data_IF_214786762302
#
_entry.id   IF_214786762302
#
_cell.length_a   1.000
_cell.length_b   1.000
_cell.length_c   1.000
_cell.angle_alpha   90.00
_cell.angle_beta   90.00
_cell.angle_gamma   90.00
#
_symmetry.space_group_name_H-M   'P 1'
#
loop_
_entity.id
_entity.type
_entity.pdbx_description
1 polymer ?
#
# COMPACT_ATOMS: atom_id res chain seq x y z
N UNK A 1 8.00 1.43 -12.36
CA UNK A 1 7.86 1.41 -10.29
C UNK A 1 7.92 2.56 -10.11
N UNK A 2 7.37 3.05 -9.05
CA UNK A 2 7.37 4.06 -7.96
C UNK A 2 8.01 4.17 -6.46
N UNK A 3 8.66 4.86 -6.50
CA UNK A 3 8.90 4.46 -5.02
C UNK A 3 9.23 5.64 -4.12
N UNK A 4 9.48 5.55 -2.62
CA UNK A 4 9.68 6.74 -1.80
C UNK A 4 10.32 6.61 -0.52
N UNK A 5 11.41 7.20 0.14
CA UNK A 5 12.32 7.00 1.04
C UNK A 5 11.20 7.48 2.33
N UNK A 6 9.73 8.11 1.97
CA UNK A 6 8.62 8.74 3.47
C UNK A 6 9.40 10.06 3.09
N UNK A 7 10.31 10.79 2.29
CA UNK A 7 10.67 12.36 1.99
C UNK A 7 10.49 12.37 0.44
N UNK A 8 11.71 11.83 -0.42
CA UNK A 8 11.46 12.44 -1.64
C UNK A 8 10.65 11.05 -2.48
N UNK A 9 10.42 11.28 -3.74
CA UNK A 9 9.49 10.18 -4.98
C UNK A 9 10.54 9.79 -5.87
N UNK A 10 11.06 8.49 -6.13
CA UNK A 10 11.69 8.24 -7.14
C UNK A 10 10.88 6.88 -8.03
N UNK A 11 10.87 7.31 -9.62
CA UNK A 11 10.26 6.53 -10.49
C UNK A 11 11.49 6.20 -11.38
N UNK A 12 10.97 4.51 -11.41
CA UNK A 12 12.25 3.69 -11.89
C UNK A 12 11.52 3.09 -12.90
N UNK A 13 12.07 3.03 -14.41
CA UNK A 13 11.73 2.02 -15.24
C UNK A 13 12.49 0.51 -15.04
N UNK A 14 11.56 -0.25 -15.25
CA UNK A 14 11.84 -2.03 -14.84
C UNK A 14 12.18 -2.19 -16.23
N UNK A 15 13.89 -3.03 -16.39
CA UNK A 15 13.74 -3.73 -17.30
C UNK A 15 15.24 -4.84 -16.85
N UNK A 16 16.04 -5.37 -17.51
CA UNK A 16 16.96 -6.13 -16.59
C UNK A 16 17.55 -5.41 -15.41
N UNK A 17 17.81 -4.09 -15.54
CA UNK A 17 17.85 -2.97 -14.51
C UNK A 17 17.41 -2.26 -14.23
N UNK A 18 17.31 -1.24 -13.20
CA UNK A 18 16.61 -0.49 -12.80
C UNK A 18 17.25 0.82 -13.02
N UNK A 19 16.51 1.58 -13.98
CA UNK A 19 17.16 3.13 -14.52
C UNK A 19 16.09 3.86 -13.92
N UNK A 20 16.57 5.26 -13.42
CA UNK A 20 15.89 6.77 -12.54
C UNK A 20 15.78 7.13 -13.62
N UNK A 21 13.84 7.19 -13.99
CA UNK A 21 13.40 8.06 -15.23
C UNK A 21 13.16 9.16 -14.71
N UNK A 22 13.17 9.55 -13.26
CA UNK A 22 12.63 10.48 -12.79
C UNK A 22 12.28 10.76 -11.06
N UNK A 23 12.13 12.18 -10.93
CA UNK A 23 12.42 12.68 -9.35
C UNK A 23 11.61 13.47 -9.03
N UNK A 24 10.77 13.50 -7.85
CA UNK A 24 10.22 14.76 -7.39
C UNK A 24 9.81 14.56 -5.54
N UNK A 25 9.08 15.12 -5.20
CA UNK A 25 8.41 15.25 -4.02
C UNK A 25 6.93 15.47 -4.28
N UNK A 26 6.14 15.27 -2.54
CA UNK A 26 5.30 15.60 -2.06
C UNK A 26 5.03 17.68 -1.80
N UNK A 27 4.14 17.84 -2.17
CA UNK A 27 3.89 19.10 -2.50
C UNK A 27 3.11 20.04 -0.97
N UNK A 28 2.91 18.80 -0.49
CA UNK A 28 2.28 19.11 1.07
C UNK A 28 3.86 18.53 1.82
N UNK A 29 4.06 19.69 3.34
CA UNK A 29 5.12 18.99 3.55
C UNK A 29 5.13 18.09 4.73
N UNK A 30 5.76 17.14 4.83
CA UNK A 30 5.97 15.85 5.67
C UNK A 30 6.01 14.73 5.53
N UNK A 31 5.53 14.09 6.12
CA UNK A 31 6.54 12.04 5.57
C UNK A 31 5.59 11.82 4.75
N UNK A 32 6.07 11.25 3.38
CA UNK A 32 5.19 10.28 2.65
C UNK A 32 5.03 8.96 3.09
N UNK A 33 3.60 8.42 3.51
CA UNK A 33 3.06 7.39 4.00
C UNK A 33 3.32 6.24 3.11
N UNK A 34 2.36 6.74 1.51
CA UNK A 34 2.14 5.77 0.75
C UNK A 34 2.02 6.61 -0.95
N UNK A 35 2.24 5.98 -1.84
CA UNK A 35 2.27 6.42 -3.31
C UNK A 35 1.42 5.25 -3.77
N UNK A 36 0.52 5.94 -4.51
CA UNK A 36 -0.03 5.33 -5.69
C UNK A 36 -0.01 5.67 -7.04
N UNK A 37 -0.25 4.89 -8.38
CA UNK A 37 -0.16 4.76 -9.67
C UNK A 37 -2.22 5.17 -9.65
N UNK A 38 -2.46 6.10 -10.36
CA UNK A 38 -3.91 6.61 -11.19
C UNK A 38 -3.82 7.04 -12.43
N UNK A 39 -4.71 6.19 -13.21
CA UNK A 39 -5.23 6.49 -14.82
C UNK A 39 -6.35 6.63 -14.38
N UNK A 40 -7.20 7.99 -14.47
CA UNK A 40 -8.51 8.46 -15.14
C UNK A 40 -9.05 7.67 -16.48
N UNK A 41 -10.18 6.91 -15.82
CA UNK A 41 -10.82 6.25 -16.80
C UNK A 41 -11.12 7.68 -18.10
N UNK A 42 -10.83 7.35 -19.21
CA UNK A 42 -10.71 8.22 -20.84
C UNK A 42 -9.57 9.38 -20.49
N UNK A 43 -8.30 8.92 -19.93
CA UNK A 43 -7.35 10.00 -20.14
C UNK A 43 -5.96 8.89 -19.94
N UNK A 44 -4.99 9.91 -21.11
CA UNK A 44 -3.85 8.70 -21.47
C UNK A 44 -2.67 9.34 -20.55
N UNK A 45 -3.24 10.34 -19.35
CA UNK A 45 -2.24 10.92 -18.60
C UNK A 45 -1.97 10.20 -17.13
N UNK A 46 -1.07 9.46 -16.92
CA UNK A 46 -0.33 8.90 -15.61
C UNK A 46 -0.44 10.19 -14.43
N UNK A 47 -0.81 9.76 -13.44
CA UNK A 47 -0.85 10.41 -12.37
C UNK A 47 -0.14 9.70 -11.10
N UNK A 48 0.14 9.94 -10.49
CA UNK A 48 0.87 9.42 -8.78
C UNK A 48 0.21 10.83 -7.96
N UNK A 49 -0.59 9.46 -6.75
CA UNK A 49 -1.19 9.59 -5.54
C UNK A 49 -0.11 9.85 -4.59
N UNK A 50 0.14 10.75 -3.67
CA UNK A 50 1.27 10.76 -2.66
C UNK A 50 0.23 10.73 -1.43
N UNK A 51 0.04 10.15 -0.36
CA UNK A 51 -0.72 10.44 0.95
C UNK A 51 0.19 10.31 1.54
N UNK A 52 0.87 11.85 2.99
CA UNK A 52 1.55 12.48 3.58
C UNK A 52 0.88 12.57 4.60
N UNK A 53 1.89 12.62 6.04
CA UNK A 53 1.04 12.81 7.42
C UNK A 53 1.92 13.96 7.49
N UNK A 54 1.31 14.97 8.10
CA UNK A 54 2.00 16.70 7.99
C UNK A 54 1.03 17.20 8.95
N UNK A 55 1.48 18.19 9.58
CA UNK A 55 0.38 18.67 11.03
C UNK A 55 -0.19 18.01 11.73
N UNK A 56 0.39 16.90 12.13
CA UNK A 56 -0.87 16.04 12.59
C UNK A 56 -1.98 15.50 11.80
N UNK A 57 -1.81 15.70 10.79
CA UNK A 57 -2.66 15.16 9.92
C UNK A 57 -2.67 14.01 8.31
N UNK A 58 -3.88 13.58 8.19
CA UNK A 58 -3.35 13.00 6.62
C UNK A 58 -4.11 13.77 5.60
N UNK A 59 -3.16 13.88 4.99
CA UNK A 59 -3.13 14.63 3.36
C UNK A 59 -2.73 14.11 2.20
N UNK A 60 -3.54 14.34 0.99
CA UNK A 60 -2.77 13.62 -0.42
C UNK A 60 -2.97 14.31 -1.28
N UNK A 61 -1.66 14.46 -2.16
CA UNK A 61 -1.32 15.16 -3.37
C UNK A 61 -2.17 14.09 -4.28
N UNK A 62 -2.54 14.99 -5.97
CA UNK A 62 -2.68 14.27 -7.16
C UNK A 62 -0.81 15.16 -7.94
N UNK A 63 -0.52 14.13 -8.25
CA UNK A 63 0.74 14.67 -9.18
C UNK A 63 0.97 14.10 -10.43
N UNK A 64 0.24 14.89 -11.52
CA UNK A 64 0.50 14.44 -12.51
C UNK A 64 2.02 13.92 -13.65
N UNK A 65 2.25 12.82 -13.95
CA UNK A 65 3.71 11.84 -14.78
C UNK A 65 3.93 12.53 -15.93
N UNK A 66 4.46 13.01 -16.42
CA UNK A 66 4.82 13.83 -17.78
C UNK A 66 5.77 12.40 -18.57
N UNK A 67 6.36 11.84 -17.76
CA UNK A 67 7.85 11.14 -18.07
C UNK A 67 8.80 11.24 -17.80
N UNK A 68 9.10 12.26 -16.76
CA UNK A 68 10.27 12.54 -16.40
C UNK A 68 9.85 13.36 -14.54
N UNK A 69 9.10 14.26 -14.87
CA UNK A 69 9.00 15.07 -13.91
C UNK A 69 7.13 14.79 -13.05
N UNK A 70 7.45 15.49 -12.24
CA UNK A 70 5.92 15.64 -11.22
C UNK A 70 5.57 17.06 -11.92
N UNK A 71 3.77 16.98 -11.99
CA UNK A 71 3.67 18.52 -12.28
C UNK A 71 1.97 18.44 -10.85
N UNK A 72 1.59 19.52 -10.25
CA UNK A 72 0.79 19.45 -9.38
C UNK A 72 -0.76 19.48 -9.98
N UNK A 73 -1.08 18.73 -9.55
CA UNK A 73 -2.85 18.65 -9.89
C UNK A 73 -3.88 18.79 -8.67
N UNK A 74 -3.36 18.32 -7.69
CA UNK A 74 -4.15 18.61 -6.72
C UNK A 74 -2.95 18.60 -5.21
N UNK A 75 -3.27 19.58 -4.26
CA UNK A 75 -2.44 19.49 -3.27
C UNK A 75 -3.31 19.71 -1.85
N UNK A 76 -2.74 18.88 -1.08
CA UNK A 76 -3.64 19.15 0.54
C UNK A 76 -5.11 18.21 0.22
N UNK A 77 -5.53 17.48 -0.17
CA UNK A 77 -6.31 16.69 -0.22
C UNK A 77 -6.68 15.69 1.19
N UNK A 78 -7.67 16.31 2.13
CA UNK A 78 -7.52 16.07 3.76
C UNK A 78 -8.21 14.74 3.87
N UNK A 79 -7.98 13.33 2.89
CA UNK A 79 -8.43 11.91 3.01
C UNK A 79 -6.95 11.47 2.58
N UNK A 80 -6.75 10.13 3.37
CA UNK A 80 -5.99 8.77 2.26
C UNK A 80 -6.86 8.83 0.62
N UNK A 81 -5.54 8.11 -0.44
CA UNK A 81 -5.98 8.58 -1.81
C UNK A 81 -4.97 6.80 -2.12
N UNK A 82 -5.72 6.57 -2.73
CA UNK A 82 -5.33 5.33 -3.79
C UNK A 82 -5.83 5.04 -4.88
N UNK A 83 -5.18 4.60 -6.29
CA UNK A 83 -5.59 4.11 -7.12
C UNK A 83 -5.79 2.44 -6.95
N UNK A 84 -7.03 2.10 -7.72
CA UNK A 84 -7.27 0.58 -7.37
C UNK A 84 -7.88 0.20 -9.65
N UNK A 85 -7.38 -0.68 -9.51
CA UNK A 85 -7.83 -1.42 -10.59
C UNK A 85 -9.55 -1.75 -10.66
N UNK A 86 -10.18 -0.64 -11.33
CA UNK A 86 -11.67 -1.20 -10.72
C UNK A 86 -12.15 -2.02 -12.29
N UNK A 87 -11.90 -1.94 -12.70
CA UNK A 87 -12.45 -3.02 -13.90
C UNK A 87 -11.61 -4.46 -14.45
N UNK A 88 -10.53 -4.23 -14.01
CA UNK A 88 -9.53 -5.85 -14.08
C UNK A 88 -8.91 -5.56 -15.21
N UNK A 89 -8.74 -4.39 -15.95
CA UNK A 89 -7.85 -4.43 -17.04
C UNK A 89 -6.20 -4.30 -16.37
N UNK A 90 -6.13 -4.13 -15.48
CA UNK A 90 -4.50 -4.07 -14.98
C UNK A 90 -4.21 -2.40 -14.60
N UNK A 91 -4.76 -1.54 -14.93
CA UNK A 91 -4.86 -0.10 -15.03
C UNK A 91 -5.28 0.49 -14.05
N UNK A 92 -4.98 1.19 -13.19
CA UNK A 92 -5.42 1.60 -11.90
C UNK A 92 -6.51 2.66 -12.22
N UNK A 93 -7.74 2.43 -12.46
CA UNK A 93 -8.20 3.58 -13.15
C UNK A 93 -10.02 4.16 -12.18
N UNK A 94 -9.41 3.50 -10.72
CA UNK A 94 -10.57 3.73 -9.79
C UNK A 94 -9.68 4.66 -8.37
N UNK A 95 -9.81 5.30 -8.53
CA UNK A 95 -9.37 6.80 -7.17
C UNK A 95 -10.22 6.75 -5.85
N UNK A 96 -10.13 5.95 -5.01
CA UNK A 96 -10.53 5.70 -3.49
C UNK A 96 -10.04 6.68 -2.83
N UNK A 97 -10.62 7.54 -1.62
CA UNK A 97 -10.72 7.95 -0.69
C UNK A 97 -11.15 7.29 0.27
N UNK A 98 -10.55 7.48 1.69
CA UNK A 98 -10.86 7.68 2.94
C UNK A 98 -10.41 8.33 4.00
N UNK A 99 -11.72 8.79 4.88
CA UNK A 99 -11.40 9.86 5.52
C UNK A 99 -10.49 9.44 6.98
N UNK A 100 -9.98 10.02 7.45
CA UNK A 100 -8.63 10.49 8.46
C UNK A 100 -9.41 10.45 9.98
N UNK A 101 -9.24 9.57 10.89
CA UNK A 101 -10.20 9.57 12.24
C UNK A 101 -9.16 9.34 13.19
N UNK A 102 -9.13 10.71 14.23
CA UNK A 102 -7.74 10.99 15.23
C UNK A 102 -7.64 9.54 16.09
N UNK A 103 -9.25 8.84 16.13
CA UNK A 103 -9.21 7.72 17.57
C UNK A 103 -9.22 6.20 16.62
N UNK A 104 -9.80 6.31 15.21
CA UNK A 104 -9.07 4.96 14.57
C UNK A 104 -8.03 4.94 13.39
N UNK A 105 -7.53 5.65 13.20
CA UNK A 105 -6.60 6.54 12.14
C UNK A 105 -7.34 6.23 10.33
N UNK A 106 -7.89 5.13 10.21
CA UNK A 106 -8.71 4.70 9.42
C UNK A 106 -10.01 4.92 9.63
N UNK A 107 -10.54 5.32 9.07
CA UNK A 107 -12.47 5.87 9.12
C UNK A 107 -12.85 4.47 8.35
N UNK A 108 -14.22 4.28 8.41
CA UNK A 108 -14.61 3.79 7.63
C UNK A 108 -16.07 4.36 6.53
N UNK A 109 -15.33 5.27 6.02
CA UNK A 109 -15.82 6.07 5.42
C UNK A 109 -15.07 6.43 3.97
N UNK A 110 -15.39 5.61 2.89
CA UNK A 110 -15.40 6.04 1.43
C UNK A 110 -15.87 6.55 0.86
N UNK A 111 -14.73 7.17 -0.12
CA UNK A 111 -15.90 7.68 -1.58
C UNK A 111 -14.65 7.74 -2.62
N UNK A 112 -15.38 7.29 -4.10
CA UNK A 112 -14.59 7.50 -5.50
C UNK A 112 -14.37 9.15 -5.97
N UNK A 113 -13.53 9.19 -6.29
CA UNK A 113 -12.94 10.38 -7.05
C UNK A 113 -12.45 10.47 -8.28
N UNK A 114 -13.72 11.21 -8.99
CA UNK A 114 -12.88 11.46 -10.79
C UNK A 114 -12.16 13.09 -10.73
N UNK A 115 -11.64 13.21 -12.19
CA UNK A 115 -10.99 14.12 -12.41
C UNK A 115 -11.90 15.28 -12.98
N UNK A 116 -12.10 16.40 -12.41
CA UNK A 116 -12.47 17.89 -13.61
C UNK A 116 -12.15 18.51 -13.83
N UNK A 117 -11.16 18.50 -14.84
CA UNK A 117 -10.42 19.43 -15.00
C UNK A 117 -8.81 19.45 -14.09
N UNK A 118 -8.85 20.62 -13.07
CA UNK A 118 -7.99 20.38 -11.79
C UNK A 118 -8.62 20.14 -11.07
N UNK A 119 -9.97 19.46 -10.70
CA UNK A 119 -10.23 19.52 -9.41
C UNK A 119 -10.68 17.81 -9.18
N UNK A 120 -10.43 17.52 -8.10
CA UNK A 120 -11.02 15.89 -7.31
C UNK A 120 -12.90 16.40 -7.29
N UNK A 121 -13.63 15.82 -8.30
CA UNK A 121 -15.28 15.68 -7.82
C UNK A 121 -15.36 13.74 -7.38
N UNK A 122 -16.17 14.24 -6.21
CA UNK A 122 -16.68 12.94 -5.79
C UNK A 122 -17.81 12.08 -7.08
N UNK A 123 -17.69 10.83 -6.86
CA UNK A 123 -18.05 9.99 -8.10
C UNK A 123 -18.85 8.40 -7.22
N UNK A 124 -19.44 7.86 -8.24
CA UNK A 124 -19.64 7.07 -7.43
C UNK A 124 -18.70 5.84 -6.97
N UNK A 125 -19.07 4.90 -5.77
CA UNK A 125 -18.07 4.03 -5.78
C UNK A 125 -18.50 2.67 -5.84
N UNK A 126 -18.24 1.71 -6.85
CA UNK A 126 -18.60 0.52 -7.54
C UNK A 126 -18.76 -0.53 -7.27
N UNK A 127 -17.82 -0.21 -5.77
CA UNK A 127 -18.03 -1.39 -5.28
C UNK A 127 -18.32 -1.81 -3.31
N UNK A 128 -18.78 -2.14 -3.13
CA UNK A 128 -19.03 -2.42 -1.71
C UNK A 128 -17.84 -2.78 -0.53
N UNK A 129 -17.26 -2.04 0.15
CA UNK A 129 -16.15 -2.10 0.48
C UNK A 129 -16.74 -2.57 2.40
N UNK A 130 -16.17 -3.19 2.84
CA UNK A 130 -15.78 -3.56 4.16
C UNK A 130 -15.57 -2.37 4.93
N UNK A 131 -16.22 -2.66 6.15
CA UNK A 131 -15.77 -1.23 7.42
C UNK A 131 -14.39 -0.67 7.20
N UNK A 132 -13.94 -1.94 7.79
CA UNK A 132 -12.38 -2.27 7.67
C UNK A 132 -10.84 -1.73 6.84
N UNK A 133 -11.53 -1.84 5.80
CA UNK A 133 -11.07 -1.76 4.51
C UNK A 133 -9.75 -0.56 4.95
N UNK A 134 -8.44 -0.60 4.52
CA UNK A 134 -7.35 0.37 4.42
C UNK A 134 -6.97 0.89 3.26
N UNK A 135 -7.56 2.14 2.36
CA UNK A 135 -7.00 2.67 1.40
C UNK A 135 -5.81 2.02 1.09
N UNK A 136 -4.63 2.81 1.44
CA UNK A 136 -3.49 3.06 1.67
C UNK A 136 -2.44 2.15 1.62
N UNK A 137 -3.32 0.82 2.29
CA UNK A 137 -2.87 -0.69 2.37
C UNK A 137 -3.42 -1.87 1.79
N UNK A 138 -3.82 -1.50 1.06
CA UNK A 138 -5.41 -2.33 0.51
C UNK A 138 -4.99 -3.10 -1.41
N UNK A 139 -5.75 -3.74 -1.70
CA UNK A 139 -6.01 -4.27 -2.75
C UNK A 139 -7.23 -4.70 -3.57
N UNK A 140 -7.55 -4.16 -4.43
CA UNK A 140 -8.84 -4.93 -5.11
C UNK A 140 -8.55 -5.21 -6.40
N UNK A 141 -8.78 -7.20 -6.67
CA UNK A 141 -8.41 -7.89 -7.33
C UNK A 141 -9.71 -9.12 -7.60
N UNK A 142 -9.54 -9.79 -8.59
CA UNK A 142 -10.70 -10.69 -8.46
C UNK A 142 -9.47 -11.85 -8.50
N UNK A 143 -9.83 -12.77 -7.03
CA UNK A 143 -9.01 -13.49 -6.77
C UNK A 143 -9.85 -14.71 -6.33
N UNK A 144 -10.87 -15.06 -6.56
CA UNK A 144 -12.08 -15.92 -6.07
C UNK A 144 -12.22 -16.41 -8.28
N UNK A 145 -11.96 -15.76 -9.32
CA UNK A 145 -12.36 -16.12 -10.55
C UNK A 145 -13.93 -15.97 -10.93
N UNK A 146 -14.68 -14.60 -9.89
CA UNK A 146 -16.22 -14.55 -10.42
C UNK A 146 -16.45 -13.30 -10.92
N UNK A 147 -15.42 -12.59 -11.43
CA UNK A 147 -15.61 -11.63 -12.15
C UNK A 147 -15.78 -10.04 -11.58
N UNK A 148 -16.03 -10.42 -9.95
CA UNK A 148 -15.88 -9.25 -9.18
C UNK A 148 -14.35 -9.38 -8.28
N UNK A 149 -14.32 -8.36 -8.02
CA UNK A 149 -12.92 -7.61 -7.28
C UNK A 149 -13.43 -7.39 -5.21
N UNK A 150 -12.54 -8.85 -5.07
CA UNK A 150 -12.09 -8.91 -3.69
C UNK A 150 -12.01 -7.51 -3.27
N UNK A 151 -11.84 -7.14 -1.62
CA UNK A 151 -11.06 -6.21 -1.26
C UNK A 151 -10.02 -7.20 -0.07
N UNK A 152 -8.87 -6.90 -0.10
CA UNK A 152 -7.50 -7.59 0.52
C UNK A 152 -6.61 -6.88 1.05
N UNK A 153 -6.39 -6.54 2.62
CA UNK A 153 -5.61 -5.65 3.31
C UNK A 153 -5.27 -6.36 4.43
N UNK A 154 -4.30 -5.53 5.11
CA UNK A 154 -3.46 -6.05 6.32
C UNK A 154 -4.07 -5.12 7.47
N UNK A 155 -4.44 -5.96 8.60
CA UNK A 155 -4.95 -5.03 9.87
C UNK A 155 -4.34 -5.95 10.52
N UNK A 156 -3.83 -5.37 11.64
CA UNK A 156 -3.69 -5.95 12.71
C UNK A 156 -3.12 -7.13 12.89
N UNK A 157 -1.55 -7.36 12.26
CA UNK A 157 -0.83 -8.03 11.53
C UNK A 157 -1.50 -9.62 11.02
N UNK A 158 -3.03 -8.95 10.36
CA UNK A 158 -3.58 -10.17 9.86
C UNK A 158 -4.16 -9.52 8.12
N UNK A 159 -3.93 -10.72 7.38
CA UNK A 159 -4.21 -10.62 5.88
C UNK A 159 -6.02 -10.94 6.23
N UNK A 160 -6.67 -10.09 5.33
CA UNK A 160 -8.36 -10.12 5.27
C UNK A 160 -8.67 -10.41 3.85
N UNK A 161 -9.48 -11.28 3.31
CA UNK A 161 -10.29 -11.35 2.32
C UNK A 161 -11.41 -10.73 2.02
N UNK A 162 -11.96 -10.15 1.38
CA UNK A 162 -13.65 -9.83 1.61
C UNK A 162 -14.43 -9.82 -0.36
N UNK A 163 -15.23 -10.52 -0.27
CA UNK A 163 -16.37 -10.13 -1.15
C UNK A 163 -17.45 -9.35 -1.01
N UNK A 164 -17.32 -8.15 -1.05
CA UNK A 164 -18.13 -7.02 -0.81
C UNK A 164 -18.11 -7.07 0.85
N UNK A 165 -18.81 -7.30 1.63
CA UNK A 165 -19.23 -7.31 3.34
C UNK A 165 -18.88 -8.56 3.96
N UNK A 166 -18.46 -9.72 2.61
CA UNK A 166 -18.57 -10.50 3.43
C UNK A 166 -17.04 -11.58 3.98
N UNK A 167 -16.58 -11.75 4.85
CA UNK A 167 -15.81 -12.04 5.36
C UNK A 167 -15.22 -13.44 4.57
N UNK A 168 -14.35 -13.79 2.85
CA UNK A 168 -14.18 -14.83 3.04
C UNK A 168 -12.75 -15.78 3.67
N UNK A 169 -11.67 -14.96 4.27
CA UNK A 169 -10.38 -15.25 4.92
C UNK A 169 -10.19 -14.39 5.96
N UNK A 170 -9.56 -14.67 7.02
CA UNK A 170 -8.50 -14.25 7.84
C UNK A 170 -7.23 -15.03 8.39
N UNK A 171 -6.29 -14.43 8.21
CA UNK A 171 -5.20 -14.61 8.55
C UNK A 171 -4.90 -15.23 9.50
N UNK A 172 -3.35 -16.07 10.25
CA UNK A 172 -2.98 -15.89 11.50
C UNK A 172 -2.27 -14.37 11.71
N UNK A 173 -1.63 -14.03 13.40
CA UNK A 173 -1.13 -12.98 13.15
C UNK A 173 0.41 -12.80 12.76
N UNK A 174 0.32 -13.15 11.57
CA UNK A 174 2.09 -13.36 10.96
C UNK A 174 2.00 -12.20 9.46
N UNK A 175 1.00 -10.96 9.52
CA UNK A 175 0.80 -11.06 8.32
C UNK A 175 1.41 -8.81 8.17
N UNK A 176 1.97 -8.48 7.26
CA UNK A 176 2.65 -7.39 7.28
C UNK A 176 3.86 -7.21 8.33
N UNK A 177 3.65 -6.06 9.10
CA UNK A 177 4.86 -5.45 9.66
C UNK A 177 5.74 -4.51 8.55
N UNK A 178 5.07 -3.58 8.33
CA UNK A 178 5.88 -2.06 7.73
C UNK A 178 6.71 -1.47 9.31
N UNK A 179 7.80 -0.66 8.48
CA UNK A 179 8.12 0.62 9.80
C UNK A 179 7.99 1.43 9.24
N UNK A 180 6.93 1.56 8.54
CA UNK A 180 6.42 3.29 8.19
C UNK A 180 5.20 2.97 8.74
N UNK A 181 5.17 3.71 10.10
CA UNK A 181 3.78 4.05 11.19
C UNK A 181 3.93 5.53 11.30
N UNK A 182 3.09 5.85 12.11
CA UNK A 182 3.21 7.59 12.57
C UNK A 182 2.69 7.16 13.97
N UNK A 183 2.88 8.43 14.83
CA UNK A 183 2.32 8.29 16.37
C UNK A 183 2.34 10.12 16.49
N UNK A 184 1.28 9.86 16.90
CA UNK A 184 0.39 10.83 17.20
C UNK A 184 -0.98 11.43 18.10
N UNK A 185 -0.76 12.30 18.68
CA UNK A 185 -1.94 13.19 19.87
C UNK A 185 -3.69 12.89 19.37
N UNK A 186 -4.14 12.13 19.66
CA UNK A 186 -5.80 11.77 20.01
C UNK A 186 -6.47 13.33 19.88
N UNK A 187 -6.08 13.67 20.77
CA UNK A 187 -6.57 15.21 21.08
C UNK A 187 -5.24 16.03 22.09
N UNK A 188 -4.68 17.04 20.69
CA UNK A 188 -3.26 17.79 21.30
C UNK A 188 -3.84 18.43 21.90
N UNK A 189 -5.22 19.01 22.40
CA UNK A 189 -5.43 20.06 23.31
C UNK A 189 -5.92 19.84 24.57
N UNK A 190 -5.67 18.04 24.73
CA UNK A 190 -6.09 17.66 26.25
C UNK A 190 -4.65 18.20 26.96
N UNK A 191 -4.73 18.28 28.25
CA UNK A 191 -3.76 18.47 29.30
C UNK A 191 -2.69 17.43 29.45
N UNK A 192 -3.63 15.97 29.15
CA UNK A 192 -3.14 14.70 29.25
C UNK A 192 -3.18 13.74 27.63
N UNK A 193 -2.16 14.04 27.03
CA UNK A 193 -2.37 13.46 25.84
C UNK A 193 -2.39 12.37 25.76
N UNK A 194 -3.29 11.49 24.65
CA UNK A 194 -3.55 10.45 24.67
C UNK A 194 -2.77 9.91 23.26
N UNK A 195 -1.60 9.30 23.16
CA UNK A 195 -0.99 8.88 22.24
C UNK A 195 -1.88 7.62 21.24
N UNK A 196 -1.71 7.89 19.98
CA UNK A 196 -2.38 6.92 19.24
C UNK A 196 -0.86 6.23 17.90
N UNK A 197 -0.62 5.20 18.27
CA UNK A 197 0.11 4.71 17.09
C UNK A 197 -0.57 3.50 15.90
N UNK A 198 0.02 4.45 14.29
CA UNK A 198 -0.98 3.63 13.45
C UNK A 198 0.60 3.15 12.14
N UNK A 199 -0.17 1.88 12.54
CA UNK A 199 0.68 1.24 10.71
C UNK A 199 0.60 1.15 9.68
N UNK A 200 1.23 1.57 8.70
CA UNK A 200 0.77 2.51 7.09
C UNK A 200 1.83 0.79 6.54
N UNK A 201 0.83 -0.14 6.54
CA UNK A 201 1.42 -1.45 6.02
C UNK A 201 1.61 -1.38 4.64
N UNK A 202 2.85 -2.25 3.81
CA UNK A 202 2.88 -2.41 2.27
C UNK A 202 1.29 -2.88 2.10
N UNK A 203 0.71 -2.69 1.00
CA UNK A 203 -0.31 -3.26 0.29
C UNK A 203 -0.03 -4.66 -0.44
N UNK A 204 -0.68 -5.59 0.09
CA UNK A 204 -0.74 -7.03 -0.88
C UNK A 204 -0.83 -6.68 -2.46
N UNK A 205 -0.16 -7.31 -3.15
CA UNK A 205 -0.67 -7.38 -4.69
C UNK A 205 -0.91 -8.66 -5.05
N UNK A 206 -1.44 -8.82 -6.35
CA UNK A 206 -2.39 -9.96 -6.93
C UNK A 206 -1.64 -10.03 -8.22
N UNK A 207 -1.36 -11.45 -8.56
CA UNK A 207 -0.99 -12.10 -9.78
C UNK A 207 -1.35 -13.10 -10.27
N UNK A 208 -1.37 -13.34 -11.43
CA UNK A 208 -1.98 -15.08 -11.82
C UNK A 208 -0.78 -15.70 -11.89
N UNK A 209 0.02 -16.52 -10.66
CA UNK A 209 1.05 -17.29 -10.26
C UNK A 209 1.59 -18.37 -11.18
N UNK A 210 0.41 -19.15 -11.27
CA UNK A 210 0.55 -20.39 -12.31
C UNK A 210 0.20 -20.77 -13.30
N UNK A 211 -0.52 -19.59 -13.94
CA UNK A 211 -0.86 -19.58 -15.51
C UNK A 211 -2.08 -20.42 -15.42
N UNK A 212 -3.14 -20.67 -14.28
CA UNK A 212 -4.60 -20.51 -14.44
C UNK A 212 -5.68 -20.24 -14.55
N UNK A 213 -5.00 -18.58 -14.89
CA UNK A 213 -6.12 -17.55 -15.09
C UNK A 213 -6.86 -16.63 -13.74
N UNK A 214 -6.45 -17.10 -12.79
CA UNK A 214 -6.83 -16.30 -11.50
C UNK A 214 -5.95 -16.10 -10.80
N UNK A 215 -5.97 -14.95 -10.37
CA UNK A 215 -4.68 -14.06 -9.22
C UNK A 215 -4.97 -14.55 -7.99
N UNK A 216 -3.23 -14.90 -7.74
CA UNK A 216 -3.08 -15.58 -6.31
C UNK A 216 -2.93 -13.67 -5.27
N UNK A 217 -3.20 -14.31 -4.09
CA UNK A 217 -2.45 -12.70 -3.27
C UNK A 217 -0.99 -13.36 -2.92
N UNK A 218 -0.30 -12.47 -3.08
CA UNK A 218 0.65 -12.46 -2.47
C UNK A 218 1.13 -11.43 -1.53
N UNK A 219 1.48 -11.45 0.02
CA UNK A 219 1.93 -10.70 1.00
C UNK A 219 2.70 -10.86 2.15
N UNK A 220 3.00 -9.59 2.29
CA UNK A 220 4.73 -9.75 3.35
C UNK A 220 4.14 -10.29 4.28
N UNK A 221 4.81 -11.26 5.03
CA UNK A 221 4.82 -12.08 6.35
C UNK A 221 5.79 -11.57 7.28
N UNK A 222 5.90 -11.56 8.79
CA UNK A 222 6.91 -11.06 9.77
C UNK A 222 6.71 -11.65 10.79
N UNK A 223 7.77 -12.43 11.44
CA UNK A 223 7.71 -12.98 12.67
C UNK A 223 8.32 -11.57 13.30
N UNK A 224 8.40 -11.37 14.75
CA UNK A 224 8.77 -10.34 15.22
C UNK A 224 7.88 -10.19 16.65
N UNK A 225 8.61 -8.90 17.65
CA UNK A 225 7.66 -8.71 18.87
C UNK A 225 6.72 -7.52 19.14
N UNK A 226 5.86 -7.80 19.88
CA UNK A 226 4.95 -6.59 19.69
C UNK A 226 4.97 -5.61 20.13
N UNK A 227 5.87 -5.18 20.80
CA UNK A 227 6.46 -4.03 21.65
C UNK A 227 6.43 -2.94 19.98
N UNK A 228 5.75 -2.61 19.36
CA UNK A 228 6.03 -1.83 17.98
C UNK A 228 5.66 0.01 19.10
N UNK A 229 6.78 0.44 19.96
CA UNK A 229 6.76 1.88 19.65
C UNK A 229 7.46 2.35 18.54
N UNK A 230 6.77 3.05 17.93
CA UNK A 230 7.67 3.64 16.19
C UNK A 230 8.59 4.26 17.44
N UNK A 231 9.84 4.23 16.20
CA UNK A 231 10.94 4.92 16.74
C UNK A 231 12.19 4.38 18.07
N UNK A 232 11.60 2.96 18.06
CA UNK A 232 12.16 2.00 19.03
C UNK A 232 12.72 0.89 17.48
N UNK A 233 14.27 0.58 17.27
CA UNK A 233 14.69 0.11 16.13
C UNK A 233 13.63 -1.11 15.47
N UNK A 234 13.45 -1.96 14.85
CA UNK A 234 12.60 -3.03 14.00
C UNK A 234 13.00 -4.18 14.94
N UNK A 235 11.22 -4.59 15.70
CA UNK A 235 11.54 -5.97 16.14
C UNK A 235 11.25 -7.01 15.53
N UNK A 236 11.11 -6.52 14.24
CA UNK A 236 11.22 -7.71 13.47
C UNK A 236 12.31 -8.76 12.58
N UNK A 237 12.21 -9.96 12.84
CA UNK A 237 13.20 -10.71 13.27
C UNK A 237 13.76 -11.63 11.87
N UNK A 238 12.52 -11.77 11.07
CA UNK A 238 12.44 -11.77 9.86
C UNK A 238 11.11 -11.98 9.30
N UNK A 239 10.95 -11.50 7.63
CA UNK A 239 9.97 -11.99 6.78
C UNK A 239 9.83 -12.49 5.25
N UNK A 240 8.95 -12.55 4.92
CA UNK A 240 9.05 -13.51 3.50
C UNK A 240 7.80 -13.46 3.05
N UNK A 241 7.23 -13.94 1.86
CA UNK A 241 6.29 -13.45 0.86
C UNK A 241 5.37 -15.03 1.18
N UNK A 242 4.03 -14.57 1.59
CA UNK A 242 2.81 -15.19 1.71
C UNK A 242 2.25 -15.43 0.76
N UNK A 243 1.88 -16.89 -0.42
CA UNK A 243 1.05 -16.67 -1.11
C UNK A 243 -0.33 -17.29 -0.79
N UNK A 244 -1.20 -16.85 -1.44
CA UNK A 244 -2.63 -17.32 -0.94
C UNK A 244 -3.60 -17.20 -2.51
N UNK A 245 -3.97 -18.68 -2.66
CA UNK A 245 -4.64 -18.87 -3.71
C UNK A 245 -6.13 -19.37 -3.51
N UNK A 246 -7.38 -19.02 -4.20
CA UNK A 246 -8.59 -19.44 -3.65
C UNK A 246 -8.74 -20.65 -4.97
N UNK A 247 -9.40 -22.05 -4.15
CA UNK A 247 -9.27 -23.27 -5.15
C UNK A 247 -10.56 -23.73 -3.85
N UNK A 248 -11.64 -24.78 -4.70
CA UNK A 248 -12.55 -25.32 -3.63
C UNK A 248 -13.02 -24.05 -2.89
N UNK A 249 -13.55 -23.00 -3.07
CA UNK A 249 -14.62 -22.33 -1.64
C UNK A 249 -13.48 -21.95 -0.75
N UNK A 250 -11.91 -22.19 -0.97
CA UNK A 250 -11.26 -22.11 0.32
C UNK A 250 -10.00 -21.17 0.00
N UNK A 251 -9.26 -20.11 0.97
CA UNK A 251 -8.43 -19.67 0.82
C UNK A 251 -6.69 -20.82 1.17
N UNK A 252 -6.19 -20.94 0.40
CA UNK A 252 -5.01 -22.66 0.15
C UNK A 252 -3.62 -20.87 0.91
N UNK A 253 -2.71 -21.58 2.13
CA UNK A 253 -1.29 -20.16 1.74
C UNK A 253 -0.21 -21.31 1.52
N UNK A 254 0.79 -20.80 0.92
CA UNK A 254 2.03 -21.09 1.14
C UNK A 254 2.61 -20.02 1.13
N UNK A 255 4.07 -20.18 0.38
CA UNK A 255 5.26 -19.34 0.41
C UNK A 255 5.57 -18.97 -0.72
N UNK A 256 6.22 -18.29 -0.91
CA UNK A 256 7.04 -17.25 -2.47
C UNK A 256 8.69 -17.23 -2.24
N UNK A 257 9.42 -17.89 -2.43
CA UNK A 257 11.38 -17.74 -2.11
C UNK A 257 11.36 -18.30 -0.73
N UNK A 258 12.25 -17.79 -0.16
CA UNK A 258 13.33 -17.92 0.99
C UNK A 258 12.53 -16.50 2.00
N UNK A 259 12.84 -17.13 3.21
CA UNK A 259 12.57 -16.11 4.60
C UNK A 259 13.78 -14.96 4.53
N UNK A 260 13.90 -14.08 4.87
CA UNK A 260 14.76 -12.85 5.12
C UNK A 260 14.79 -13.02 6.50
N UNK A 261 16.34 -12.90 7.05
CA UNK A 261 16.50 -11.78 8.02
C UNK A 261 16.32 -10.19 7.97
N UNK A 262 15.33 -9.61 7.59
CA UNK A 262 15.38 -8.23 7.83
C UNK A 262 14.03 -8.20 7.18
N UNK A 263 13.14 -6.71 7.70
CA UNK A 263 12.23 -6.13 6.75
C UNK A 263 11.89 -6.26 5.48
N UNK A 264 11.02 -6.85 4.44
CA UNK A 264 10.08 -6.19 3.37
C UNK A 264 10.01 -5.23 3.42
N UNK A 265 10.26 -4.15 3.03
CA UNK A 265 9.25 -2.61 2.59
C UNK A 265 8.72 -2.30 1.72
N UNK A 266 8.96 -3.40 0.63
CA UNK A 266 8.00 -2.97 -0.96
C UNK A 266 7.53 -3.96 -1.26
N UNK A 267 6.70 -4.25 -2.30
CA UNK A 267 6.14 -5.09 -2.75
C UNK A 267 5.47 -4.93 -4.29
N UNK A 268 5.91 -5.72 -5.15
CA UNK A 268 5.56 -5.61 -6.76
C UNK A 268 5.25 -6.79 -7.44
N UNK A 269 4.92 -7.18 -8.53
CA UNK A 269 4.71 -8.29 -9.47
C UNK A 269 4.81 -7.90 -10.55
N UNK A 270 5.98 -8.33 -11.28
CA UNK A 270 5.86 -7.74 -13.09
C UNK A 270 6.84 -8.70 -13.71
N UNK A 271 6.55 -8.58 -14.66
CA UNK A 271 7.05 -9.75 -16.02
C UNK A 271 7.01 -11.16 -15.06
N UNK A 272 6.38 -11.15 -14.54
CA UNK A 272 7.04 -12.97 -14.14
C UNK A 272 7.69 -13.20 -12.81
N UNK A 273 7.83 -12.16 -11.94
CA UNK A 273 7.87 -11.70 -11.14
C UNK A 273 7.87 -11.18 -9.94
N UNK A 274 8.38 -11.21 -8.28
CA UNK A 274 7.57 -10.67 -7.35
C UNK A 274 8.84 -10.07 -6.97
N UNK A 275 8.78 -8.27 -6.73
CA UNK A 275 10.08 -7.81 -6.98
C UNK A 275 9.42 -7.08 -5.70
N UNK A 276 11.12 -6.97 -4.66
CA UNK A 276 10.32 -6.69 -3.26
C UNK A 276 11.78 -5.77 -2.95
N UNK A 277 11.37 -4.45 -1.71
CA UNK A 277 12.51 -3.88 -1.03
C UNK A 277 12.70 -4.53 0.26
N UNK A 278 13.79 -4.52 0.48
CA UNK A 278 14.28 -5.42 1.62
C UNK A 278 15.81 -4.59 2.52
N UNK A 279 15.03 -4.34 3.32
CA UNK A 279 15.86 -3.14 4.59
C UNK A 279 16.35 -3.43 5.63
N UNK A 280 17.72 -3.08 5.86
CA UNK A 280 18.72 -3.03 6.52
C UNK A 280 18.39 -2.08 7.50
N UNK A 281 17.80 -2.00 8.94
CA UNK A 281 17.64 -1.21 9.71
C UNK A 281 18.85 -1.17 10.68
N UNK A 282 19.79 0.44 10.64
CA UNK A 282 20.46 0.61 10.98
C UNK A 282 20.75 0.64 12.89
N UNK A 283 21.76 -0.40 13.11
CA UNK A 283 21.74 -0.83 14.49
C UNK A 283 22.06 0.53 14.86
N UNK A 284 21.79 0.63 16.67
CA UNK A 284 22.40 2.27 17.43
C UNK A 284 23.82 2.30 17.63
N UNK A 285 24.78 1.34 16.96
CA UNK A 285 25.57 0.97 16.99
C UNK A 285 26.83 1.00 15.53
N UNK A 286 25.97 0.57 14.88
CA UNK A 286 26.58 0.55 13.14
C UNK A 286 26.59 1.55 11.79
N UNK A 287 25.55 2.13 12.47
CA UNK A 287 25.25 3.03 11.81
C UNK A 287 24.65 3.34 10.35
N UNK A 288 24.58 2.30 9.95
CA UNK A 288 24.44 1.41 8.23
C UNK A 288 23.05 1.06 7.98
N UNK A 289 22.17 2.18 7.65
CA UNK A 289 21.18 1.48 6.93
C UNK A 289 21.37 0.78 5.56
N UNK A 290 20.56 -0.02 4.62
CA UNK A 290 20.74 0.20 3.27
C UNK A 290 19.80 -0.86 2.60
N UNK A 291 19.11 -0.57 1.92
CA UNK A 291 17.87 -0.91 1.17
C UNK A 291 18.36 -1.86 -0.27
N UNK A 292 17.85 -2.98 -0.68
CA UNK A 292 17.81 -3.78 -1.25
C UNK A 292 16.79 -4.26 -2.07
N UNK A 293 16.79 -4.27 -3.30
CA UNK A 293 15.79 -4.59 -4.46
C UNK A 293 16.23 -6.35 -4.86
N UNK A 294 15.01 -6.92 -4.24
CA UNK A 294 15.30 -8.31 -4.67
C UNK A 294 13.98 -8.61 -5.66
N UNK A 295 14.39 -9.41 -6.80
CA UNK A 295 13.36 -10.73 -7.23
C UNK A 295 13.11 -11.74 -7.15
N UNK A 296 12.28 -12.31 -7.56
CA UNK A 296 11.98 -13.82 -6.77
C UNK A 296 10.97 -14.42 -8.31
N UNK A 297 11.31 -15.02 -9.34
CA UNK A 297 10.37 -15.65 -10.14
C UNK A 297 8.94 -16.56 -9.70
N UNK A 298 8.13 -16.00 -10.27
CA UNK A 298 6.89 -16.80 -10.86
C UNK A 298 6.62 -17.44 -11.54
N UNK A 299 6.26 -18.47 -11.77
CA UNK A 299 6.25 -19.79 -12.93
C UNK A 299 5.04 -20.07 -12.91
#
# INVERSE_FOLDING_TARGET
>A
MATTDGSTIQVYRVGETLELAGQGDSLTMGQILSISWWQPQGDAALYLVATVWGDDQVESDVLRWDGQAFSAVYKGFGRFLAGFDGDGNGTADLLIGQDFDRELFYSSRFNAYALNGNKLVRSDLPIELPKMFRVISGLLSDVTGDGQPEAIFIRNRRLYVYSGKNQLYKSSKEMGASLSGVTYDIDPSAQNPMINTASCDIAPVAADLDGDGTAEIIAISAEGNYLQAVGVGSAIKSSWLSVLKYQDGMMMKGTLGDKLERPIQGLAVDNGKAIMVATDVAGILDGTAASYVLAVPVQ
#
